data_IF_790726246126
#
_entry.id   IF_790726246126
#
_cell.length_a   1.000
_cell.length_b   1.000
_cell.length_c   1.000
_cell.angle_alpha   90.00
_cell.angle_beta   90.00
_cell.angle_gamma   90.00
#
_symmetry.space_group_name_H-M   'P 1'
#
loop_
_entity.id
_entity.type
_entity.pdbx_description
1 polymer ?
#
# COMPACT_ATOMS: atom_id res chain seq x y z
N UNK A 1 -5.22 -47.12 74.71
CA UNK A 1 -4.31 -45.99 74.10
C UNK A 1 -4.71 -46.14 72.16
N UNK A 2 -5.83 -45.47 71.51
CA UNK A 2 -5.97 -46.01 70.10
C UNK A 2 -5.11 -44.39 69.60
N UNK A 3 -4.74 -44.80 69.04
CA UNK A 3 -4.21 -43.60 68.02
C UNK A 3 -5.43 -43.73 66.83
N UNK A 4 -5.28 -42.62 66.34
CA UNK A 4 -6.41 -41.89 65.15
C UNK A 4 -5.67 -41.47 64.50
N UNK A 5 -6.00 -42.44 62.94
CA UNK A 5 -4.94 -41.76 62.05
C UNK A 5 -5.99 -40.83 61.21
N UNK A 6 -5.42 -39.51 60.93
CA UNK A 6 -6.25 -38.56 60.22
C UNK A 6 -5.46 -38.77 58.65
N UNK A 7 -6.46 -38.90 57.53
CA UNK A 7 -6.16 -38.90 56.08
C UNK A 7 -6.43 -37.49 55.59
N UNK A 8 -5.40 -36.84 55.43
CA UNK A 8 -5.63 -35.65 54.37
C UNK A 8 -5.57 -35.93 53.32
N UNK A 9 -6.62 -35.63 52.81
CA UNK A 9 -7.16 -35.36 51.35
C UNK A 9 -6.47 -33.92 50.97
N UNK A 10 -5.80 -34.08 50.17
CA UNK A 10 -4.87 -32.88 49.28
C UNK A 10 -6.00 -33.03 48.12
N UNK A 11 -6.62 -32.08 47.98
CA UNK A 11 -7.66 -31.94 46.62
C UNK A 11 -6.82 -30.80 45.57
N UNK A 12 -6.17 -31.27 44.70
CA UNK A 12 -5.15 -30.74 43.20
C UNK A 12 -6.47 -30.04 42.61
N UNK A 13 -6.19 -28.54 42.78
CA UNK A 13 -6.70 -28.00 42.09
C UNK A 13 -6.04 -27.68 40.24
N UNK A 14 -6.40 -28.39 39.62
CA UNK A 14 -6.23 -28.44 37.92
C UNK A 14 -6.53 -26.68 37.53
N UNK A 15 -6.04 -25.86 37.46
CA UNK A 15 -6.20 -24.58 36.87
C UNK A 15 -5.91 -25.00 35.52
N UNK A 16 -7.43 -25.17 34.48
CA UNK A 16 -7.20 -25.30 33.26
C UNK A 16 -6.71 -23.82 32.71
N UNK A 17 -5.73 -23.22 32.46
CA UNK A 17 -5.69 -21.79 31.96
C UNK A 17 -6.29 -22.16 30.78
N UNK A 18 -7.16 -21.92 29.43
CA UNK A 18 -7.60 -21.75 28.17
C UNK A 18 -6.45 -20.80 27.99
N UNK A 19 -5.47 -20.69 27.41
CA UNK A 19 -5.12 -19.72 26.37
C UNK A 19 -5.98 -20.02 25.50
N UNK A 20 -6.83 -18.45 25.50
CA UNK A 20 -7.50 -17.71 24.18
C UNK A 20 -6.47 -17.78 23.21
N UNK A 21 -5.33 -18.58 22.13
CA UNK A 21 -4.58 -17.94 21.22
C UNK A 21 -5.68 -17.51 20.24
N UNK A 22 -5.95 -15.52 20.47
CA UNK A 22 -6.15 -14.98 19.43
C UNK A 22 -5.45 -14.91 18.41
N UNK A 23 -5.97 -15.91 17.18
CA UNK A 23 -6.07 -15.60 16.03
C UNK A 23 -5.86 -14.66 15.39
N UNK A 24 -5.19 -13.68 15.71
CA UNK A 24 -4.78 -12.50 15.03
C UNK A 24 -4.53 -12.74 13.32
N UNK A 25 -5.40 -12.18 12.44
CA UNK A 25 -5.61 -12.11 11.16
C UNK A 25 -4.31 -11.78 11.12
N UNK A 26 -3.15 -11.95 10.77
CA UNK A 26 -2.08 -11.30 9.99
C UNK A 26 -2.89 -10.51 8.95
N UNK A 27 -2.54 -9.17 8.58
CA UNK A 27 -2.92 -8.72 7.55
C UNK A 27 -2.02 -8.61 6.74
N UNK A 28 -1.97 -9.70 5.21
CA UNK A 28 -1.91 -9.96 4.62
C UNK A 28 -1.41 -8.65 3.32
N UNK A 29 -1.18 -7.93 4.32
CA UNK A 29 -0.94 -6.03 3.41
C UNK A 29 0.33 -6.24 2.99
N UNK A 30 1.35 -7.04 2.56
CA UNK A 30 2.63 -7.31 1.74
C UNK A 30 2.27 -8.50 0.94
N UNK A 31 1.13 -9.03 0.65
CA UNK A 31 1.13 -10.11 -0.50
C UNK A 31 0.71 -9.31 -2.02
N UNK A 32 1.67 -9.98 -2.98
CA UNK A 32 2.07 -10.09 -4.65
C UNK A 32 0.55 -10.51 -4.83
N UNK A 33 -0.37 -10.24 -5.81
CA UNK A 33 -1.19 -10.94 -6.58
C UNK A 33 -0.81 -11.04 -7.71
N UNK A 34 -0.51 -11.92 -8.92
CA UNK A 34 -0.24 -11.92 -9.86
C UNK A 34 -1.62 -11.60 -10.85
N UNK A 35 -1.58 -10.42 -11.85
CA UNK A 35 -2.34 -9.74 -12.26
C UNK A 35 -2.98 -11.27 -13.94
N UNK A 36 -4.20 -11.62 -13.72
CA UNK A 36 -4.27 -12.25 -14.94
C UNK A 36 -4.13 -11.70 -16.39
N UNK A 37 -3.74 -12.86 -17.29
CA UNK A 37 -3.47 -11.66 -18.41
C UNK A 37 -1.65 -10.50 -18.67
N UNK A 38 -1.37 -10.75 -17.20
CA UNK A 38 0.08 -10.04 -17.25
C UNK A 38 0.71 -10.30 -16.91
N UNK A 39 2.06 -9.49 -17.20
CA UNK A 39 3.40 -10.54 -16.94
C UNK A 39 4.25 -9.61 -15.39
N UNK A 40 2.70 -9.20 -14.96
CA UNK A 40 3.77 -8.62 -13.51
C UNK A 40 2.83 -8.99 -12.52
N UNK A 41 2.95 -8.80 -11.33
CA UNK A 41 2.29 -8.87 -10.06
C UNK A 41 2.36 -7.33 -9.14
N UNK A 42 0.93 -7.41 -8.58
CA UNK A 42 0.97 -6.38 -7.77
C UNK A 42 0.28 -6.66 -6.25
N UNK A 43 1.04 -5.44 -5.12
CA UNK A 43 0.27 -5.53 -4.21
C UNK A 43 -1.05 -5.28 -3.80
N UNK A 44 -1.51 -6.13 -3.20
CA UNK A 44 -2.94 -6.55 -2.87
C UNK A 44 -3.79 -5.26 -2.26
N UNK A 45 -2.82 -4.47 -1.58
CA UNK A 45 -3.11 -3.29 -1.06
C UNK A 45 -2.43 -2.13 -1.02
N UNK A 46 -2.46 -0.75 -0.65
CA UNK A 46 -1.69 0.37 -0.61
C UNK A 46 -0.37 -0.18 0.28
N UNK A 47 0.51 0.50 -0.10
CA UNK A 47 2.28 0.19 1.32
C UNK A 47 1.67 0.57 2.27
N UNK A 48 1.33 -0.40 3.26
CA UNK A 48 0.88 0.05 4.52
C UNK A 48 2.33 0.63 5.26
N UNK A 49 1.26 1.67 6.46
CA UNK A 49 2.92 2.48 7.01
C UNK A 49 3.96 1.03 8.08
N UNK A 50 3.10 0.37 8.34
CA UNK A 50 3.81 -0.79 8.58
C UNK A 50 5.08 -1.30 7.99
N UNK A 51 4.93 -1.82 6.55
CA UNK A 51 5.80 -2.33 5.49
C UNK A 51 6.73 -1.25 5.11
N UNK A 52 6.14 0.24 5.43
CA UNK A 52 7.25 1.81 5.05
C UNK A 52 7.87 1.69 5.86
N UNK A 53 7.72 1.78 7.06
CA UNK A 53 8.38 1.91 8.54
C UNK A 53 9.76 0.87 8.56
N UNK A 54 9.05 -0.28 8.28
CA UNK A 54 10.45 -1.62 7.77
C UNK A 54 11.42 -1.32 6.97
N UNK A 55 11.32 -0.57 5.97
CA UNK A 55 12.19 -0.59 4.94
C UNK A 55 12.95 1.25 5.45
N UNK A 56 12.01 2.14 5.82
CA UNK A 56 12.48 3.49 5.46
C UNK A 56 12.79 4.02 6.79
N UNK A 57 12.39 3.51 8.13
CA UNK A 57 12.94 3.43 9.44
C UNK A 57 12.21 4.55 9.79
N UNK A 58 10.84 5.55 9.44
CA UNK A 58 10.52 6.67 9.60
C UNK A 58 9.12 6.15 9.13
N UNK A 59 8.16 7.08 9.57
CA UNK A 59 6.62 7.10 9.23
C UNK A 59 6.51 8.91 8.80
N UNK A 60 6.45 8.88 7.35
CA UNK A 60 5.71 10.77 7.48
C UNK A 60 4.33 10.74 8.01
N UNK A 61 3.29 9.96 7.54
CA UNK A 61 2.08 10.00 7.72
C UNK A 61 1.48 10.17 8.17
N UNK A 62 0.16 11.58 8.38
CA UNK A 62 -0.42 12.41 9.33
C UNK A 62 -1.45 11.91 10.00
N UNK A 63 -2.32 10.66 9.01
CA UNK A 63 -3.45 9.75 10.08
C UNK A 63 -2.34 8.53 10.49
N UNK A 64 -1.83 8.59 11.59
CA UNK A 64 -1.12 6.91 12.50
C UNK A 64 -2.07 5.94 12.38
N UNK A 65 -1.71 5.03 11.80
CA UNK A 65 -2.10 3.43 11.66
C UNK A 65 -0.97 2.26 11.39
N UNK A 66 -0.57 1.23 11.44
CA UNK A 66 0.43 0.58 11.56
C UNK A 66 -0.35 -0.23 10.35
N UNK A 67 -1.76 -1.02 10.35
CA UNK A 67 -2.40 -0.73 8.60
C UNK A 67 -2.77 -0.29 7.80
N UNK A 68 -3.18 1.45 8.04
CA UNK A 68 -3.27 1.88 7.49
C UNK A 68 -2.28 2.16 5.69
N UNK A 69 -2.32 3.37 4.94
CA UNK A 69 -1.53 3.13 3.78
C UNK A 69 -0.84 4.27 4.39
N UNK A 70 0.81 4.20 3.58
CA UNK A 70 1.61 5.38 4.02
C UNK A 70 0.77 6.61 2.96
N UNK A 71 0.89 7.98 3.71
CA UNK A 71 0.63 9.04 2.77
C UNK A 71 1.77 10.16 3.40
N UNK A 72 1.74 11.54 2.90
CA UNK A 72 2.62 12.44 3.04
C UNK A 72 4.08 11.95 2.43
N UNK A 73 3.65 10.93 1.43
CA UNK A 73 4.97 10.47 0.76
C UNK A 73 5.22 11.05 -0.54
N UNK A 74 6.51 11.83 -1.42
CA UNK A 74 6.31 12.39 -2.44
C UNK A 74 6.77 11.07 -3.69
N UNK A 75 6.86 11.17 -4.65
CA UNK A 75 6.82 10.39 -5.67
C UNK A 75 8.14 10.18 -5.80
N UNK A 76 9.48 10.53 -5.44
CA UNK A 76 10.79 10.55 -5.13
C UNK A 76 10.75 9.70 -3.71
N UNK A 77 10.19 9.73 -3.16
CA UNK A 77 9.90 8.81 -2.14
C UNK A 77 9.50 7.55 -2.22
N UNK A 78 8.26 7.31 -2.89
CA UNK A 78 8.12 6.19 -3.75
C UNK A 78 9.21 5.29 -4.41
N UNK A 79 10.19 5.87 -5.29
CA UNK A 79 11.02 5.01 -5.98
C UNK A 79 12.01 4.95 -4.99
N UNK A 80 12.69 5.60 -4.05
CA UNK A 80 13.26 5.47 -3.38
C UNK A 80 13.12 4.29 -2.36
N UNK A 81 11.89 4.22 -2.12
CA UNK A 81 11.61 2.91 -1.32
C UNK A 81 11.59 1.92 -1.80
N UNK A 82 10.82 1.58 -3.29
CA UNK A 82 10.78 0.74 -4.03
C UNK A 82 12.21 -0.15 -4.09
N UNK A 83 13.39 0.91 -4.95
CA UNK A 83 14.88 0.60 -4.76
C UNK A 83 15.10 -0.29 -3.65
N UNK A 84 15.08 0.53 -2.53
CA UNK A 84 15.36 0.19 -1.43
C UNK A 84 15.25 -1.31 -1.23
N UNK A 85 13.44 -1.76 -1.26
CA UNK A 85 12.89 -2.81 -0.85
C UNK A 85 13.23 -4.00 -1.62
N UNK A 86 13.45 -3.05 -3.19
CA UNK A 86 14.10 -4.40 -3.84
C UNK A 86 15.37 -5.20 -3.26
N UNK A 87 16.06 -4.21 -3.16
CA UNK A 87 17.72 -4.73 -2.54
C UNK A 87 17.12 -5.51 -1.35
N UNK A 88 16.90 -4.82 -0.42
CA UNK A 88 16.25 -5.59 0.81
C UNK A 88 15.57 -7.19 0.93
N UNK A 89 15.37 -7.22 -0.60
CA UNK A 89 14.17 -8.95 -0.96
C UNK A 89 15.48 -9.45 -1.63
N UNK A 90 17.01 -9.02 -2.08
CA UNK A 90 17.56 -9.62 -3.31
C UNK A 90 17.00 -9.23 -4.75
N UNK A 91 16.27 -8.77 -5.22
CA UNK A 91 16.00 -8.44 -6.19
C UNK A 91 16.90 -7.18 -6.63
N UNK A 92 16.48 -7.41 -8.15
CA UNK A 92 17.37 -6.14 -9.05
C UNK A 92 17.05 -4.65 -8.75
N UNK A 93 17.26 -3.58 -9.04
CA UNK A 93 16.42 -2.62 -8.28
C UNK A 93 16.08 -1.98 -9.78
N UNK A 94 14.31 -1.03 -9.90
CA UNK A 94 14.36 -1.03 -11.34
C UNK A 94 14.79 0.62 -11.69
N UNK A 95 14.54 1.43 -10.67
CA UNK A 95 15.37 3.03 -10.86
C UNK A 95 16.39 3.60 -11.09
N UNK A 96 17.06 3.69 -11.53
CA UNK A 96 18.11 4.87 -11.38
C UNK A 96 18.38 6.70 -11.34
N UNK A 97 19.34 6.74 -11.35
CA UNK A 97 19.17 8.42 -11.25
C UNK A 97 20.97 8.40 -12.32
N UNK A 98 20.80 9.24 -13.08
CA UNK A 98 22.32 9.13 -13.92
C UNK A 98 22.86 7.36 -14.17
N UNK A 99 22.19 6.94 -14.40
CA UNK A 99 22.43 5.06 -14.85
C UNK A 99 22.58 4.76 -13.45
N UNK A 100 22.59 5.42 -12.35
CA UNK A 100 22.76 4.46 -10.84
C UNK A 100 21.85 3.93 -10.09
N UNK A 101 21.61 2.83 -9.55
CA UNK A 101 20.98 2.16 -8.96
C UNK A 101 20.86 2.45 -7.56
N UNK A 102 22.18 2.70 -7.14
CA UNK A 102 22.51 2.81 -6.06
C UNK A 102 21.87 4.25 -5.28
N UNK A 103 21.06 4.16 -4.31
CA UNK A 103 20.13 5.07 -3.62
C UNK A 103 20.55 5.99 -2.83
N UNK A 104 22.21 5.87 -2.76
CA UNK A 104 23.07 6.35 -1.63
C UNK A 104 24.01 7.11 -2.43
N UNK A 105 23.76 7.48 -3.49
CA UNK A 105 24.43 8.09 -4.68
C UNK A 105 23.55 9.17 -5.22
N UNK A 106 22.21 9.09 -4.89
CA UNK A 106 21.10 9.75 -5.60
C UNK A 106 20.65 11.23 -4.74
N UNK A 107 21.71 11.57 -4.12
CA UNK A 107 21.95 12.65 -2.77
C UNK A 107 20.25 13.61 -3.03
N UNK A 108 19.65 12.30 -2.22
CA UNK A 108 18.23 12.81 -1.83
C UNK A 108 18.14 11.83 -0.61
N UNK A 109 17.29 13.02 0.08
CA UNK A 109 16.57 12.35 1.71
C UNK A 109 15.59 12.72 1.74
N UNK A 110 14.63 11.93 2.39
CA UNK A 110 13.32 11.53 2.10
C UNK A 110 12.74 12.25 3.20
N UNK A 111 11.55 12.58 2.70
CA UNK A 111 10.60 13.66 3.39
C UNK A 111 11.06 14.95 3.66
N UNK A 112 12.07 15.26 3.14
CA UNK A 112 12.57 17.10 2.91
C UNK A 112 12.49 17.70 1.79
N UNK A 113 11.16 17.33 0.96
CA UNK A 113 10.25 18.13 0.42
C UNK A 113 11.51 18.58 -1.00
N UNK A 114 12.39 17.90 -1.13
CA UNK A 114 13.59 18.12 -2.65
C UNK A 114 13.24 16.84 -3.08
N UNK A 115 13.80 17.12 -4.59
CA UNK A 115 13.61 16.24 -5.48
C UNK A 115 14.66 15.89 -5.77
N UNK A 116 14.69 14.64 -6.45
CA UNK A 116 16.08 13.85 -6.73
C UNK A 116 16.31 14.36 -8.26
N UNK A 117 17.49 14.98 -8.36
CA UNK A 117 18.58 15.76 -9.52
C UNK A 117 19.29 14.81 -10.28
N UNK A 118 19.23 15.39 -11.76
CA UNK A 118 19.41 14.20 -12.92
C UNK A 118 18.65 13.31 -13.60
N UNK A 119 19.10 12.54 -14.29
CA UNK A 119 17.77 11.66 -15.32
C UNK A 119 17.30 10.42 -14.09
N UNK A 120 16.02 11.05 -14.40
CA UNK A 120 15.94 9.28 -13.53
C UNK A 120 15.17 8.35 -14.78
N UNK A 121 15.34 7.23 -14.78
CA UNK A 121 14.97 6.13 -15.48
C UNK A 121 14.55 4.98 -15.08
N UNK A 122 13.42 4.46 -15.29
CA UNK A 122 13.74 2.91 -15.22
C UNK A 122 14.02 1.89 -16.23
N UNK A 123 14.36 0.51 -15.93
CA UNK A 123 14.56 -0.71 -16.38
C UNK A 123 13.71 -1.92 -15.91
N UNK A 124 12.61 -1.86 -16.66
CA UNK A 124 11.40 -2.86 -16.74
C UNK A 124 11.65 -4.13 -16.91
N UNK A 125 12.79 -4.79 -17.40
CA UNK A 125 13.16 -5.85 -17.10
C UNK A 125 14.07 -6.44 -16.19
N UNK A 126 13.84 -5.35 -15.30
CA UNK A 126 14.32 -5.43 -14.08
C UNK A 126 13.36 -6.76 -12.89
N UNK A 127 13.75 -7.30 -12.03
CA UNK A 127 12.65 -8.60 -11.35
C UNK A 127 12.06 -7.47 -10.05
N UNK A 128 12.55 -6.03 -9.81
CA UNK A 128 12.59 -5.54 -8.40
C UNK A 128 10.96 -5.06 -8.60
N UNK A 129 10.43 -4.23 -7.26
CA UNK A 129 9.81 -3.35 -7.38
C UNK A 129 9.30 -1.82 -7.70
N UNK A 130 8.25 -1.74 -8.46
CA UNK A 130 8.38 -0.02 -9.19
C UNK A 130 6.87 0.31 -8.56
N UNK A 131 6.50 1.28 -9.11
CA UNK A 131 4.91 1.94 -9.53
C UNK A 131 4.51 1.43 -10.56
N UNK A 132 3.18 1.36 -10.54
CA UNK A 132 2.62 0.68 -11.83
C UNK A 132 2.59 1.93 -12.86
N UNK A 133 2.35 2.14 -14.12
CA UNK A 133 2.05 2.46 -15.20
C UNK A 133 0.58 2.87 -15.10
N UNK A 134 0.20 4.32 -14.92
CA UNK A 134 -1.24 4.59 -15.72
C UNK A 134 -2.18 3.27 -16.07
N UNK A 135 -1.74 2.71 -17.38
CA UNK A 135 -2.54 1.68 -17.66
C UNK A 135 -2.22 0.09 -17.08
N UNK A 136 -1.24 -0.33 -16.68
CA UNK A 136 -1.34 -0.96 -15.63
C UNK A 136 -2.00 -1.56 -14.47
N UNK A 137 -2.04 0.22 -13.85
CA UNK A 137 -2.84 0.46 -12.70
C UNK A 137 -4.21 0.38 -13.06
N UNK A 138 -5.37 0.75 -14.30
CA UNK A 138 -6.25 0.63 -14.73
C UNK A 138 -6.06 -0.41 -14.39
N UNK A 139 -6.19 -1.30 -15.74
CA UNK A 139 -5.84 -2.63 -15.55
C UNK A 139 -6.23 -3.28 -14.40
N UNK A 140 -5.42 -3.23 -13.97
CA UNK A 140 -5.48 -3.86 -12.23
C UNK A 140 -6.61 -3.82 -11.80
N UNK A 141 -7.15 -2.58 -11.79
CA UNK A 141 -8.23 -1.59 -10.66
C UNK A 141 -9.96 -2.57 -11.73
N UNK A 142 -9.65 -2.62 -12.60
CA UNK A 142 -11.06 -2.96 -13.26
C UNK A 142 -11.28 -4.54 -12.94
N UNK A 143 -10.29 -5.47 -12.58
CA UNK A 143 -10.02 -6.82 -12.02
C UNK A 143 -10.71 -7.25 -13.42
N UNK A 144 -11.01 -7.28 -14.20
CA UNK A 144 -11.65 -8.27 -15.02
C UNK A 144 -13.36 -7.68 -15.24
N UNK A 145 -13.66 -6.74 -14.84
CA UNK A 145 -15.10 -6.49 -14.96
C UNK A 145 -15.17 -5.36 -15.01
N UNK A 146 -16.47 -4.50 -15.76
CA UNK A 146 -16.86 -3.09 -16.14
C UNK A 146 -17.91 -2.46 -15.53
N UNK A 147 -17.24 -2.18 -14.18
CA UNK A 147 -17.26 -1.64 -13.34
C UNK A 147 -16.90 0.42 -13.08
N UNK A 148 -17.45 0.94 -12.44
CA UNK A 148 -17.10 2.51 -12.75
C UNK A 148 -16.11 2.31 -11.48
N UNK A 149 -16.18 1.69 -10.16
CA UNK A 149 -15.49 1.73 -8.89
C UNK A 149 -14.66 0.31 -8.95
N UNK A 150 -13.20 0.09 -8.18
CA UNK A 150 -12.82 -1.27 -8.56
C UNK A 150 -13.95 -1.89 -7.71
N UNK A 151 -14.32 -2.77 -8.22
CA UNK A 151 -15.70 -4.14 -7.88
C UNK A 151 -16.77 -4.18 -7.05
N UNK A 152 -16.76 -2.77 -8.03
CA UNK A 152 -18.78 -2.55 -7.84
C UNK A 152 -18.83 -1.16 -8.47
N UNK A 153 -20.29 -0.86 -9.22
CA UNK A 153 -21.26 0.28 -9.42
C UNK A 153 -21.55 1.01 -8.11
N UNK A 154 -21.62 0.16 -7.19
CA UNK A 154 -21.55 0.97 -5.79
C UNK A 154 -20.84 1.73 -5.20
N UNK A 155 -20.10 2.98 -4.99
CA UNK A 155 -18.86 3.43 -4.04
C UNK A 155 -18.82 3.08 -2.53
N UNK A 156 -19.70 2.87 -1.91
CA UNK A 156 -19.84 2.62 -0.68
C UNK A 156 -19.46 1.44 -0.47
N UNK A 157 -19.78 0.28 -1.49
CA UNK A 157 -18.98 -1.11 -1.18
C UNK A 157 -17.32 -1.29 -0.89
N UNK A 158 -16.74 -0.27 -1.87
CA UNK A 158 -15.50 -0.44 -2.18
C UNK A 158 -14.40 0.54 -2.02
N UNK A 159 -14.96 1.54 -1.42
CA UNK A 159 -14.32 2.86 -1.20
C UNK A 159 -14.14 3.68 0.01
N UNK A 160 -13.22 4.18 0.82
CA UNK A 160 -13.19 5.03 1.87
C UNK A 160 -12.91 6.56 0.87
N UNK A 161 -14.15 7.03 1.17
CA UNK A 161 -14.28 8.33 0.40
C UNK A 161 -14.86 9.67 1.10
N UNK A 162 -15.11 10.81 0.68
CA UNK A 162 -15.66 11.67 2.24
C UNK A 162 -16.82 11.57 2.70
N UNK A 163 -17.64 10.65 1.87
CA UNK A 163 -19.54 9.90 2.40
C UNK A 163 -19.25 9.57 3.80
N UNK A 164 -18.07 8.47 3.40
CA UNK A 164 -18.17 7.63 4.66
C UNK A 164 -16.97 7.43 5.49
N UNK A 165 -15.77 8.10 5.18
CA UNK A 165 -14.11 7.95 6.07
C UNK A 165 -14.01 8.57 7.03
N UNK A 166 -15.30 9.34 7.00
CA UNK A 166 -14.69 10.41 8.68
C UNK A 166 -13.57 11.46 8.49
N UNK A 167 -13.46 11.78 7.43
CA UNK A 167 -12.38 12.80 7.40
C UNK A 167 -10.89 12.32 7.75
N UNK A 168 -10.88 10.55 7.29
CA UNK A 168 -9.10 9.96 7.26
C UNK A 168 -9.08 8.94 6.64
N UNK A 169 -7.99 8.86 6.60
CA UNK A 169 -7.92 6.93 6.39
C UNK A 169 -7.85 5.90 6.88
N UNK A 170 -7.74 4.70 6.40
CA UNK A 170 -8.37 3.75 6.90
C UNK A 170 -7.51 2.64 7.13
N UNK A 171 -7.54 1.76 8.02
CA UNK A 171 -6.91 0.34 7.34
C UNK A 171 -7.66 -0.70 6.28
N UNK A 172 -6.21 -0.50 5.57
CA UNK A 172 -6.28 -1.08 4.63
C UNK A 172 -7.34 -2.90 4.47
N UNK A 173 -7.74 -2.77 3.15
CA UNK A 173 -8.37 -4.45 3.18
C UNK A 173 -9.64 -4.14 3.57
N UNK A 174 -10.55 -3.20 3.88
CA UNK A 174 -12.01 -3.23 4.98
C UNK A 174 -12.75 -3.16 4.30
N UNK A 175 -12.65 -2.87 2.61
CA UNK A 175 -13.73 -2.78 1.99
C UNK A 175 -13.94 -4.18 0.89
N UNK A 176 -14.77 -4.04 0.36
CA UNK A 176 -14.76 -5.23 -1.22
C UNK A 176 -13.67 -5.11 -1.73
N UNK A 177 -13.39 -6.65 -1.95
CA UNK A 177 -11.88 -6.34 -3.07
C UNK A 177 -12.67 -6.35 -4.62
N UNK A 178 -11.64 -5.56 -6.13
CA UNK A 178 -11.98 -6.40 -7.33
C UNK A 178 -12.09 -7.60 -7.70
N UNK A 179 -12.52 -8.08 -8.76
CA UNK A 179 -12.49 -9.20 -9.76
C UNK A 179 -11.09 -9.77 -9.89
N UNK A 180 -10.20 -9.43 -9.21
CA UNK A 180 -8.66 -9.90 -9.06
C UNK A 180 -8.06 -9.34 -7.42
N UNK A 181 -9.01 -9.65 -6.64
CA UNK A 181 -8.50 -9.59 -5.30
C UNK A 181 -8.00 -8.20 -4.27
N UNK A 182 -7.71 -7.65 -5.75
CA UNK A 182 -7.09 -6.02 -5.26
C UNK A 182 -8.04 -4.99 -4.30
N UNK A 183 -7.59 -4.74 -3.05
CA UNK A 183 -8.12 -3.74 -2.43
C UNK A 183 -7.49 -2.19 -2.15
N UNK A 184 -8.80 -1.82 -1.95
CA UNK A 184 -8.76 0.25 -1.65
C UNK A 184 -8.58 0.42 -3.58
N UNK A 185 -8.68 -0.13 -4.60
CA UNK A 185 -8.49 0.30 -5.82
C UNK A 185 -8.96 1.88 -6.22
N UNK A 186 -10.41 1.90 -5.16
CA UNK A 186 -10.97 3.50 -5.47
C UNK A 186 -10.97 3.71 -3.57
N UNK A 187 -10.67 4.92 -3.57
CA UNK A 187 -10.64 5.55 -2.35
C UNK A 187 -9.40 5.52 -1.94
N UNK A 188 -9.49 5.86 -0.04
CA UNK A 188 -8.40 5.65 0.86
C UNK A 188 -6.91 6.60 0.51
N UNK A 189 -6.03 6.02 -0.34
CA UNK A 189 -5.55 7.55 -0.82
C UNK A 189 -5.11 7.39 -2.30
N UNK A 190 -5.00 8.38 -2.62
CA UNK A 190 -4.47 8.53 -4.26
C UNK A 190 -3.21 7.65 -4.26
N UNK A 191 -3.02 7.02 -5.27
CA UNK A 191 -1.47 6.40 -5.76
C UNK A 191 -0.58 7.10 -6.56
N UNK A 192 0.59 7.20 -6.63
CA UNK A 192 1.69 7.74 -7.19
C UNK A 192 1.52 6.57 -8.30
N UNK A 193 1.83 6.59 -9.90
CA UNK A 193 2.04 6.35 -10.55
C UNK A 193 3.53 6.72 -11.34
N UNK A 194 4.11 5.60 -12.34
CA UNK A 194 5.13 6.02 -13.24
C UNK A 194 5.07 7.55 -14.06
N UNK A 195 3.84 7.36 -14.80
CA UNK A 195 3.68 8.05 -15.86
C UNK A 195 3.35 9.61 -15.48
N UNK A 196 3.75 10.55 -16.28
CA UNK A 196 4.14 12.01 -16.01
C UNK A 196 3.68 12.76 -17.73
N UNK A 197 3.18 13.91 -17.28
CA UNK A 197 2.97 15.20 -18.41
C UNK A 197 3.63 16.01 -17.76
N UNK A 198 3.54 17.14 -18.62
CA UNK A 198 4.20 18.65 -18.71
C UNK A 198 4.40 19.23 -17.15
N UNK A 199 3.10 18.71 -16.57
CA UNK A 199 2.64 19.30 -15.11
C UNK A 199 3.33 18.50 -13.66
N UNK A 200 3.31 17.52 -13.95
CA UNK A 200 3.46 16.36 -12.45
C UNK A 200 3.88 14.90 -12.81
N UNK A 201 3.02 14.11 -11.83
CA UNK A 201 3.12 12.72 -11.97
C UNK A 201 1.63 12.31 -11.48
N UNK A 202 1.29 11.09 -12.51
CA UNK A 202 0.06 11.16 -12.62
C UNK A 202 -0.23 10.39 -11.33
N UNK A 203 -1.36 10.35 -10.61
CA UNK A 203 -2.17 9.59 -9.84
C UNK A 203 -3.44 9.01 -10.22
N UNK A 204 -4.09 8.00 -9.02
CA UNK A 204 -4.68 6.58 -9.63
C UNK A 204 -5.58 6.36 -8.61
N UNK A 205 -7.07 6.27 -8.34
CA UNK A 205 -8.05 5.76 -7.34
C UNK A 205 -9.11 6.69 -6.69
N UNK A 206 -8.30 8.23 -6.41
CA UNK A 206 -9.12 8.90 -5.53
C UNK A 206 -8.78 8.45 -3.81
N UNK A 207 -9.42 9.20 -2.84
CA UNK A 207 -8.93 9.49 -1.57
C UNK A 207 -10.05 9.29 -0.60
N UNK A 208 -10.19 9.39 0.78
CA UNK A 208 -10.82 9.72 1.92
C UNK A 208 -11.51 10.93 1.67
N UNK A 209 -10.77 12.13 1.01
CA UNK A 209 -11.78 13.30 0.87
C UNK A 209 -12.47 13.16 -0.67
N UNK A 210 -12.04 12.23 -1.50
CA UNK A 210 -12.63 12.42 -3.02
C UNK A 210 -14.43 12.67 -2.68
N UNK A 211 -15.08 13.28 -3.60
CA UNK A 211 -16.36 13.58 -3.61
C UNK A 211 -17.11 13.53 -4.96
N UNK A 212 -18.39 13.29 -4.87
CA UNK A 212 -18.86 13.15 -6.37
C UNK A 212 -19.05 14.75 -6.74
N UNK A 213 -18.66 16.41 -6.46
CA UNK A 213 -18.56 16.86 -6.98
C UNK A 213 -17.77 17.73 -7.42
N UNK A 214 -16.61 17.31 -7.37
CA UNK A 214 -15.47 17.41 -8.08
C UNK A 214 -14.39 16.22 -9.25
N UNK A 215 -15.87 15.57 -9.78
CA UNK A 215 -15.12 14.85 -10.65
C UNK A 215 -14.73 13.88 -9.73
N UNK A 216 -15.38 12.37 -10.04
CA UNK A 216 -15.43 10.78 -10.08
C UNK A 216 -14.40 10.33 -9.47
N UNK A 217 -13.29 11.35 -8.25
CA UNK A 217 -12.00 10.62 -8.63
C UNK A 217 -11.50 9.35 -8.13
N UNK A 218 -12.42 8.62 -7.57
CA UNK A 218 -12.50 7.13 -7.04
C UNK A 218 -13.15 6.32 -8.19
N UNK A 219 -13.39 6.59 -9.45
CA UNK A 219 -13.56 5.88 -10.47
C UNK A 219 -12.03 5.28 -11.23
N UNK A 220 -12.24 4.05 -11.53
CA UNK A 220 -11.09 3.10 -12.30
C UNK A 220 -10.25 4.12 -13.79
N UNK A 221 -11.33 4.54 -14.32
CA UNK A 221 -11.16 5.28 -15.50
C UNK A 221 -10.05 6.90 -14.63
N UNK A 222 -10.39 7.26 -14.05
CA UNK A 222 -9.78 8.83 -13.36
C UNK A 222 -8.95 8.97 -12.61
N UNK A 223 -7.60 9.61 -12.81
CA UNK A 223 -6.45 10.37 -11.72
C UNK A 223 -6.56 11.79 -12.29
N UNK A 224 -5.47 11.99 -11.55
CA UNK A 224 -5.10 13.07 -11.17
C UNK A 224 -4.00 13.70 -11.35
N UNK A 225 -2.99 14.71 -11.84
CA UNK A 225 -1.75 15.16 -11.69
C UNK A 225 -1.64 15.85 -10.62
N UNK A 226 0.06 15.75 -9.93
CA UNK A 226 0.51 16.36 -8.50
C UNK A 226 2.14 16.44 -9.19
N UNK A 227 2.50 17.64 -8.36
CA UNK A 227 4.10 17.64 -8.33
C UNK A 227 5.04 16.28 -7.68
N UNK A 228 6.00 16.15 -8.16
CA UNK A 228 6.56 15.10 -8.11
C UNK A 228 7.03 14.99 -6.48
N UNK A 229 7.40 16.15 -6.14
CA UNK A 229 7.94 16.53 -5.03
C UNK A 229 7.07 16.80 -3.69
N UNK A 230 5.33 16.68 -3.99
CA UNK A 230 4.49 17.15 -3.42
C UNK A 230 4.16 16.16 -1.81
N UNK A 231 3.75 16.34 -0.70
CA UNK A 231 3.84 15.43 0.09
C UNK A 231 2.37 15.75 0.57
N UNK A 232 1.30 14.90 0.60
CA UNK A 232 0.15 15.47 0.97
C UNK A 232 -0.80 13.54 1.20
N UNK A 233 -1.30 14.24 2.45
CA UNK A 233 -2.26 13.31 3.45
C UNK A 233 -3.20 12.54 2.41
N UNK A 234 -3.38 13.00 1.22
CA UNK A 234 -4.44 12.16 0.49
C UNK A 234 -3.79 10.92 -0.39
N UNK A 235 -2.19 11.19 -0.69
CA UNK A 235 -1.22 10.58 -1.52
C UNK A 235 -0.60 9.65 -1.12
N UNK A 236 -0.62 8.41 -1.20
CA UNK A 236 0.37 7.01 -1.37
C UNK A 236 0.64 6.30 -2.47
N UNK A 237 1.09 5.13 -2.56
CA UNK A 237 1.51 4.57 -3.06
C UNK A 237 1.15 2.72 -3.27
N UNK A 238 0.96 2.09 -4.00
CA UNK A 238 1.27 0.37 -3.99
C UNK A 238 2.24 0.20 -5.25
N UNK A 239 2.81 -0.93 -4.88
CA UNK A 239 3.92 -1.26 -5.60
C UNK A 239 3.37 -2.80 -6.82
N UNK A 240 4.19 -2.73 -7.77
CA UNK A 240 4.15 -3.98 -8.52
C UNK A 240 5.51 -4.30 -8.69
N UNK A 241 6.05 -5.82 -9.65
CA UNK A 241 7.29 -5.80 -9.94
C UNK A 241 6.61 -6.69 -10.99
N UNK A 242 7.76 -6.97 -12.01
CA UNK A 242 7.40 -7.87 -13.10
C UNK A 242 7.68 -9.61 -12.91
N UNK A 243 7.26 -10.15 -13.34
CA UNK A 243 7.50 -11.72 -13.50
C UNK A 243 7.51 -12.68 -14.25
N UNK A 244 8.41 -13.48 -15.17
CA UNK A 244 8.10 -14.07 -16.45
C UNK A 244 6.77 -15.63 -16.28
#
# INVERSE_FOLDING_TARGET
MKRSNKLSVSVIFLIFAFILTSCGKSSNANVMIKIPGQNFEMSKTEVTQKLYVSVMRENPSFFKGANNPVENVSWYDAIYFCNKLSVAKGYEPVYSVDGNTDITKWDYTPHQENSIEGEITQNTSANGYRLPTVEEWQYAAKGGQDYTYAGSNEIDEVAWYEGNSNGKTHPVAQKKANGYSLYDMSGNVFEWCWDSDLSGRCCCGGSWISNDYNYDDCEVSNGYISSANDQDDVVGFRILRSVE
#
